data_IF_747816007513
#
_entry.id   IF_747816007513
#
_cell.length_a   1.000
_cell.length_b   1.000
_cell.length_c   1.000
_cell.angle_alpha   90.00
_cell.angle_beta   90.00
_cell.angle_gamma   90.00
#
_symmetry.space_group_name_H-M   'P 1'
#
loop_
_entity.id
_entity.type
_entity.pdbx_description
1 polymer ?
#
# COMPACT_ATOMS: atom_id res chain seq x y z
N UNK A 1 21.83 26.81 36.96
CA UNK A 1 21.65 26.11 37.81
C UNK A 1 20.23 25.72 37.59
N UNK A 2 19.91 24.46 37.34
CA UNK A 2 18.93 23.65 37.32
C UNK A 2 17.49 24.23 36.55
N UNK A 3 17.12 23.74 35.27
CA UNK A 3 16.09 23.19 34.86
C UNK A 3 15.97 22.03 34.44
N UNK A 4 16.27 20.96 34.88
CA UNK A 4 15.99 19.72 33.99
C UNK A 4 14.69 18.73 35.03
N UNK A 5 13.80 18.83 34.98
CA UNK A 5 12.54 18.44 35.22
C UNK A 5 11.22 18.34 34.72
N UNK A 6 11.11 16.84 34.59
CA UNK A 6 9.79 16.44 34.34
C UNK A 6 9.02 16.51 33.30
N UNK A 7 9.57 15.77 31.97
CA UNK A 7 8.47 15.58 31.25
C UNK A 7 8.33 13.57 31.44
N UNK A 8 7.19 13.25 32.20
CA UNK A 8 7.51 11.85 32.66
C UNK A 8 6.98 11.09 31.17
N UNK A 9 7.52 9.73 31.17
CA UNK A 9 7.32 8.64 30.40
C UNK A 9 5.77 8.25 29.97
N UNK A 10 5.20 8.61 31.04
CA UNK A 10 3.40 8.32 31.10
C UNK A 10 2.94 9.43 30.14
N UNK A 11 3.06 10.68 29.90
CA UNK A 11 2.47 11.21 28.78
C UNK A 11 2.51 10.52 26.93
N UNK A 12 3.70 9.93 27.17
CA UNK A 12 4.56 9.46 25.80
C UNK A 12 3.32 8.47 25.58
N UNK A 13 3.89 7.41 26.93
CA UNK A 13 2.66 6.04 26.70
C UNK A 13 1.26 6.68 26.17
N UNK A 14 0.68 7.54 27.10
CA UNK A 14 -1.35 7.52 26.78
C UNK A 14 -1.01 8.40 25.35
N UNK A 15 -0.14 9.01 24.99
CA UNK A 15 -0.21 10.11 23.73
C UNK A 15 -0.30 8.78 22.31
N UNK A 16 1.20 7.86 22.71
CA UNK A 16 1.43 6.82 21.71
C UNK A 16 0.29 5.61 22.03
N UNK A 17 -0.27 5.24 22.89
CA UNK A 17 -1.63 4.63 22.62
C UNK A 17 -2.86 4.87 22.04
N UNK A 18 -2.85 6.47 22.49
CA UNK A 18 -4.39 7.03 21.49
C UNK A 18 -3.86 7.31 20.29
N UNK A 19 -2.36 6.93 19.58
CA UNK A 19 -1.99 7.29 18.08
C UNK A 19 -2.22 6.21 17.85
N UNK A 20 -1.89 4.92 18.53
CA UNK A 20 -1.90 3.50 18.15
C UNK A 20 -3.41 3.12 17.46
N UNK A 21 -4.45 4.26 18.70
CA UNK A 21 -6.39 3.73 18.49
C UNK A 21 -6.98 4.66 17.08
N UNK A 22 -5.74 5.61 16.74
CA UNK A 22 -6.27 6.35 15.18
C UNK A 22 -5.86 5.94 14.24
N UNK A 23 -4.61 4.99 13.94
CA UNK A 23 -4.42 4.19 12.66
C UNK A 23 -5.05 2.98 12.48
N UNK A 24 -5.52 2.37 13.91
CA UNK A 24 -6.55 1.31 14.00
C UNK A 24 -7.71 1.63 13.69
N UNK A 25 -8.42 2.75 13.81
CA UNK A 25 -9.59 3.78 13.22
C UNK A 25 -9.54 3.79 12.18
N UNK A 26 -8.28 4.42 11.28
CA UNK A 26 -8.43 4.45 10.03
C UNK A 26 -7.86 2.86 9.31
N UNK A 27 -7.77 2.25 9.79
CA UNK A 27 -7.81 0.98 9.24
C UNK A 27 -8.78 0.41 9.14
N UNK A 28 -9.98 0.24 10.21
CA UNK A 28 -11.18 -0.20 10.42
C UNK A 28 -12.08 1.08 9.30
N UNK A 29 -11.90 2.33 8.98
CA UNK A 29 -12.44 2.90 8.13
C UNK A 29 -11.73 2.87 6.61
N UNK A 30 -10.56 2.50 6.31
CA UNK A 30 -10.53 1.80 4.87
C UNK A 30 -11.04 0.24 4.63
N UNK A 31 -11.38 -0.40 5.56
CA UNK A 31 -12.23 -1.84 5.36
C UNK A 31 -13.49 -1.62 5.33
N UNK A 32 -14.09 -0.45 5.85
CA UNK A 32 -15.57 -0.76 5.59
C UNK A 32 -16.09 0.38 3.99
N UNK A 33 -14.72 1.14 4.25
CA UNK A 33 -14.87 1.71 2.53
C UNK A 33 -14.32 0.97 1.16
N UNK A 34 -13.43 -0.08 0.92
CA UNK A 34 -13.09 -0.88 0.15
C UNK A 34 -13.59 -2.33 0.17
N UNK A 35 -13.77 -2.93 1.48
CA UNK A 35 -13.59 -3.75 1.25
C UNK A 35 -13.02 -5.13 0.92
N UNK A 36 -11.44 -5.01 1.15
CA UNK A 36 -10.08 -5.64 0.79
C UNK A 36 -10.96 -7.03 1.21
N UNK A 37 -10.08 -7.95 0.70
CA UNK A 37 -10.30 -9.49 0.94
C UNK A 37 -9.42 -10.06 1.66
N UNK A 38 -8.02 -9.19 2.32
CA UNK A 38 -7.97 -9.13 4.12
C UNK A 38 -7.41 -8.07 4.33
N UNK A 39 -6.59 -8.28 5.41
CA UNK A 39 -6.80 -6.83 6.20
C UNK A 39 -5.61 -6.10 5.57
N UNK A 40 -5.92 -4.95 5.76
CA UNK A 40 -4.83 -4.06 4.98
C UNK A 40 -3.66 -3.98 6.27
N UNK A 41 -2.40 -3.85 6.21
CA UNK A 41 -1.18 -4.29 6.86
C UNK A 41 -0.57 -3.23 7.19
N UNK A 42 -0.60 -2.93 8.96
CA UNK A 42 0.55 -1.78 9.52
C UNK A 42 2.03 -2.25 8.89
N UNK A 43 2.39 -1.91 8.57
CA UNK A 43 4.26 -2.28 8.56
C UNK A 43 5.07 -0.96 9.01
N UNK A 44 6.16 -1.27 10.20
CA UNK A 44 6.91 -0.65 10.73
C UNK A 44 8.62 -1.37 10.74
N UNK A 45 9.27 -0.37 9.94
CA UNK A 45 10.85 0.01 10.25
C UNK A 45 11.57 -0.53 11.33
N UNK A 46 11.86 -1.31 12.13
CA UNK A 46 12.42 -1.11 13.45
C UNK A 46 13.90 -0.70 13.12
N UNK A 47 14.03 -0.17 14.40
CA UNK A 47 15.71 0.80 14.60
C UNK A 47 16.62 0.11 15.47
N UNK A 48 16.18 -0.63 16.24
CA UNK A 48 16.34 -0.76 17.26
C UNK A 48 15.72 -2.92 17.91
N UNK A 49 15.95 -3.46 17.93
CA UNK A 49 15.18 -4.86 18.29
C UNK A 49 13.99 -4.71 19.57
N UNK A 50 14.60 -3.96 20.57
CA UNK A 50 13.53 -3.28 21.30
C UNK A 50 12.45 -2.67 21.04
N UNK A 51 12.52 -2.13 19.87
CA UNK A 51 10.92 -2.01 18.97
C UNK A 51 9.91 -3.05 18.41
N UNK A 52 10.51 -3.85 18.86
CA UNK A 52 10.10 -5.53 18.32
C UNK A 52 8.62 -5.78 19.52
N UNK A 53 7.13 -5.74 18.69
CA UNK A 53 5.88 -5.79 19.61
C UNK A 53 6.40 -6.68 20.40
N UNK A 54 5.89 -6.95 21.62
CA UNK A 54 5.67 -8.08 22.56
C UNK A 54 4.87 -9.20 22.20
N UNK A 55 4.02 -8.99 21.44
CA UNK A 55 3.34 -9.92 21.26
C UNK A 55 3.71 -10.76 19.53
N UNK A 56 4.48 -9.54 18.88
CA UNK A 56 5.40 -10.17 18.06
C UNK A 56 5.86 -11.33 17.59
N UNK A 57 5.72 -12.65 16.84
CA UNK A 57 6.39 -13.85 16.35
C UNK A 57 7.15 -13.36 15.47
N UNK A 58 8.67 -14.41 15.69
CA UNK A 58 9.93 -13.96 14.84
C UNK A 58 10.37 -15.62 14.30
N UNK A 59 10.08 -15.53 13.26
CA UNK A 59 10.44 -16.24 12.33
C UNK A 59 11.28 -17.91 12.56
N UNK A 60 12.53 -17.46 13.15
CA UNK A 60 13.38 -18.57 13.44
C UNK A 60 13.27 -18.96 15.01
N UNK A 61 12.39 -18.28 15.88
CA UNK A 61 12.16 -18.30 17.00
C UNK A 61 11.30 -19.31 17.44
N UNK A 62 10.09 -18.68 16.45
CA UNK A 62 8.30 -19.41 16.18
C UNK A 62 8.32 -20.56 15.86
N UNK A 63 8.92 -20.31 13.96
CA UNK A 63 8.59 -21.41 13.64
C UNK A 63 10.02 -22.35 13.27
N UNK A 64 11.10 -21.60 13.95
CA UNK A 64 12.41 -22.41 13.83
C UNK A 64 12.82 -22.75 12.01
N UNK A 65 12.28 -21.48 11.30
CA UNK A 65 12.93 -21.49 9.86
C UNK A 65 12.46 -19.71 9.58
N UNK A 66 13.67 -19.52 8.60
CA UNK A 66 13.61 -18.34 7.52
C UNK A 66 12.70 -18.28 7.15
N UNK A 67 11.94 -17.14 6.71
CA UNK A 67 10.47 -17.36 6.44
C UNK A 67 10.95 -16.17 5.07
N UNK A 68 10.42 -16.40 3.86
CA UNK A 68 10.30 -14.96 2.85
C UNK A 68 9.62 -13.47 3.52
N UNK A 69 9.38 -12.56 3.32
CA UNK A 69 8.80 -11.22 3.64
C UNK A 69 7.68 -11.18 3.39
N UNK A 70 7.24 -11.26 1.76
CA UNK A 70 5.96 -11.70 1.09
C UNK A 70 4.72 -12.90 2.15
N UNK A 71 5.87 -13.80 2.63
CA UNK A 71 4.93 -14.69 3.22
C UNK A 71 4.35 -14.30 4.71
N UNK A 72 5.49 -13.71 5.68
CA UNK A 72 5.15 -12.83 6.73
C UNK A 72 3.89 -12.10 6.18
N UNK A 73 4.32 -11.14 5.53
CA UNK A 73 3.60 -10.26 5.59
C UNK A 73 1.85 -10.86 5.11
N UNK A 74 1.42 -11.99 4.46
CA UNK A 74 0.20 -13.30 4.16
C UNK A 74 -0.15 -13.45 5.59
N UNK A 75 0.57 -14.01 6.93
CA UNK A 75 0.66 -14.25 8.00
C UNK A 75 -0.01 -13.27 8.26
N UNK A 76 0.57 -12.00 8.48
CA UNK A 76 -0.50 -10.78 8.69
C UNK A 76 -1.54 -10.47 8.15
N UNK A 77 -1.88 -10.49 6.88
CA UNK A 77 -3.08 -10.10 6.33
C UNK A 77 -4.30 -10.56 6.46
N UNK A 78 -3.89 -12.16 5.99
CA UNK A 78 -5.01 -13.50 6.12
C UNK A 78 -4.59 -14.33 7.35
N UNK A 79 -4.22 -14.36 8.36
CA UNK A 79 -4.29 -14.81 9.74
C UNK A 79 -4.57 -14.28 10.74
N UNK A 80 -3.98 -12.50 10.76
CA UNK A 80 -3.91 -11.65 11.71
C UNK A 80 -2.43 -11.81 13.02
N UNK A 81 -1.45 -12.50 12.40
CA UNK A 81 -0.43 -12.51 13.25
C UNK A 81 0.20 -11.19 13.20
N UNK A 82 1.10 -10.48 14.07
CA UNK A 82 1.70 -9.31 14.63
C UNK A 82 3.36 -10.57 13.97
N UNK A 83 4.24 -9.96 12.99
CA UNK A 83 5.57 -10.41 12.67
C UNK A 83 6.39 -9.95 12.57
N UNK A 84 7.79 -9.72 13.33
CA UNK A 84 8.60 -9.27 13.37
C UNK A 84 9.80 -10.29 12.55
N UNK A 85 10.52 -9.27 11.28
CA UNK A 85 11.62 -10.14 10.96
C UNK A 85 12.82 -8.92 11.20
N UNK A 86 13.86 -9.57 12.14
CA UNK A 86 15.40 -9.03 11.52
C UNK A 86 16.53 -9.58 10.93
N UNK A 87 17.43 -9.25 10.14
CA UNK A 87 18.18 -9.81 9.27
C UNK A 87 18.24 -11.57 8.99
N UNK A 88 18.24 -12.21 9.84
CA UNK A 88 18.56 -13.66 10.73
C UNK A 88 17.00 -14.71 10.09
N UNK A 89 15.66 -13.90 10.22
CA UNK A 89 14.76 -14.37 9.69
C UNK A 89 14.46 -14.39 7.83
N UNK A 90 15.16 -13.77 7.72
CA UNK A 90 14.87 -13.49 6.00
C UNK A 90 15.11 -14.39 5.07
N UNK A 91 14.24 -15.56 4.51
CA UNK A 91 15.10 -16.10 3.57
C UNK A 91 15.45 -15.77 2.13
N UNK A 92 14.50 -14.54 2.26
CA UNK A 92 14.63 -13.72 0.29
C UNK A 92 15.21 -12.64 0.62
N UNK A 93 16.73 -13.00 -0.14
CA UNK A 93 18.11 -11.45 -0.22
C UNK A 93 17.73 -9.99 -0.47
N UNK A 94 16.21 -9.85 -1.48
CA UNK A 94 15.72 -8.78 -1.95
C UNK A 94 15.01 -8.14 -1.08
N UNK A 95 15.01 -8.56 0.30
CA UNK A 95 14.19 -7.18 1.03
C UNK A 95 15.12 -7.48 1.92
N UNK A 96 16.23 -7.88 2.43
CA UNK A 96 17.04 -7.68 2.88
C UNK A 96 18.15 -6.80 2.73
N UNK A 97 18.41 -6.45 1.23
CA UNK A 97 19.17 -5.58 0.18
C UNK A 97 18.10 -4.27 0.43
N UNK A 98 16.91 -4.19 -0.02
CA UNK A 98 15.71 -3.05 0.11
C UNK A 98 15.45 -2.57 1.39
N UNK A 99 15.57 -3.38 2.18
CA UNK A 99 14.87 -2.65 3.91
C UNK A 99 16.65 -2.11 4.20
N UNK A 100 17.86 -2.51 3.89
CA UNK A 100 19.13 -1.53 3.92
C UNK A 100 19.87 -2.59 5.25
N UNK A 101 19.28 -3.92 4.91
CA UNK A 101 19.52 -4.45 6.31
C UNK A 101 21.50 -4.89 6.33
N UNK A 102 22.00 -5.48 4.67
CA UNK A 102 23.06 -5.48 4.85
C UNK A 102 23.39 -4.93 3.30
N UNK A 103 24.80 -5.03 2.99
CA UNK A 103 25.23 -4.25 1.87
C UNK A 103 24.96 -5.00 0.35
N UNK A 104 24.50 -4.61 -0.41
CA UNK A 104 24.18 -5.04 -1.60
C UNK A 104 25.75 -6.07 -1.95
N UNK A 105 25.61 -6.82 -2.26
CA UNK A 105 27.15 -7.72 -2.50
C UNK A 105 27.44 -7.11 -4.18
N UNK A 106 28.04 -7.09 -4.44
CA UNK A 106 28.40 -6.52 -5.94
C UNK A 106 27.98 -7.60 -7.24
N UNK A 107 28.13 -8.83 -6.72
CA UNK A 107 27.90 -10.01 -7.73
C UNK A 107 25.94 -9.52 -7.97
N UNK A 108 24.78 -9.44 -6.91
CA UNK A 108 23.89 -8.58 -7.38
C UNK A 108 24.08 -7.46 -7.97
N UNK A 109 24.95 -6.24 -7.87
CA UNK A 109 24.73 -4.99 -8.38
C UNK A 109 25.27 -5.35 -10.30
N UNK A 110 26.25 -6.25 -10.26
CA UNK A 110 26.50 -6.57 -11.60
C UNK A 110 25.37 -7.68 -12.28
N UNK A 111 23.93 -7.72 -12.22
CA UNK A 111 23.27 -8.34 -12.56
C UNK A 111 22.69 -9.79 -12.13
N UNK A 112 23.79 -10.80 -11.34
CA UNK A 112 23.78 -12.00 -11.47
C UNK A 112 22.35 -12.96 -10.85
N UNK A 113 21.81 -12.17 -10.20
CA UNK A 113 20.41 -12.54 -9.66
C UNK A 113 19.18 -12.55 -10.63
N UNK A 114 19.60 -12.32 -12.16
CA UNK A 114 18.74 -12.31 -13.27
C UNK A 114 19.46 -12.68 -14.15
N UNK A 115 20.28 -12.35 -14.88
CA UNK A 115 21.35 -13.11 -16.05
C UNK A 115 21.38 -14.71 -15.59
N UNK A 116 21.61 -15.58 -16.08
CA UNK A 116 20.92 -15.21 -17.45
C UNK A 116 19.65 -15.38 -18.17
N UNK A 117 18.27 -15.97 -16.75
CA UNK A 117 16.94 -16.54 -17.14
C UNK A 117 16.01 -15.56 -17.52
N UNK A 118 16.20 -14.58 -15.93
CA UNK A 118 15.05 -13.12 -16.85
C UNK A 118 15.57 -12.14 -17.13
N UNK A 119 16.74 -12.12 -17.63
CA UNK A 119 17.89 -10.81 -18.65
C UNK A 119 18.09 -10.97 -19.56
N UNK A 120 18.77 -10.34 -20.72
CA UNK A 120 19.39 -10.81 -21.83
C UNK A 120 21.00 -10.71 -21.44
N UNK A 121 21.10 -9.90 -20.88
CA UNK A 121 22.69 -9.44 -20.18
C UNK A 121 22.99 -9.55 -18.82
N UNK A 122 24.12 -9.41 -18.09
CA UNK A 122 24.77 -8.91 -17.25
C UNK A 122 23.97 -7.15 -16.99
N UNK A 123 24.45 -6.49 -18.26
CA UNK A 123 24.05 -5.06 -18.45
C UNK A 123 22.70 -4.94 -17.75
N UNK A 124 22.01 -5.35 -18.39
CA UNK A 124 20.05 -5.38 -18.06
C UNK A 124 19.42 -5.66 -16.58
N UNK A 125 20.49 -6.68 -16.40
CA UNK A 125 20.25 -7.35 -14.70
C UNK A 125 21.06 -5.98 -13.68
N UNK A 126 22.37 -5.35 -14.56
CA UNK A 126 22.60 -4.23 -13.33
C UNK A 126 21.75 -2.77 -13.48
N UNK A 127 20.98 -2.55 -14.71
CA UNK A 127 20.44 -1.46 -14.58
C UNK A 127 19.34 -1.34 -13.65
N UNK A 128 18.72 -3.29 -13.70
CA UNK A 128 17.42 -2.90 -12.50
C UNK A 128 17.96 -2.88 -11.12
N UNK A 129 19.37 -3.70 -10.60
CA UNK A 129 19.78 -3.90 -9.58
C UNK A 129 20.33 -2.57 -9.23
N UNK A 130 21.08 -1.43 -9.84
CA UNK A 130 20.77 -0.04 -9.04
C UNK A 130 19.78 0.39 -9.45
N UNK A 131 18.97 0.41 -9.76
CA UNK A 131 17.45 1.60 -10.07
C UNK A 131 16.83 0.87 -8.38
N UNK A 132 16.86 -0.42 -8.17
CA UNK A 132 16.37 -1.14 -7.38
C UNK A 132 16.04 -0.51 -5.80
N UNK A 133 15.10 -0.07 -5.43
CA UNK A 133 14.62 0.63 -4.02
C UNK A 133 15.62 -0.05 -3.00
N UNK A 134 15.96 1.00 -2.32
CA UNK A 134 16.69 0.63 -0.59
C UNK A 134 16.70 1.73 -0.15
N UNK A 135 16.57 1.21 1.27
CA UNK A 135 17.10 1.92 2.43
C UNK A 135 18.66 2.17 2.45
N UNK A 136 19.20 3.43 3.14
CA UNK A 136 20.52 3.40 3.76
C UNK A 136 20.87 2.09 4.72
N UNK A 137 22.11 1.66 4.83
CA UNK A 137 22.51 0.65 4.98
C UNK A 137 22.33 0.55 6.30
N UNK A 138 22.92 -0.33 7.33
CA UNK A 138 22.37 0.12 8.84
C UNK A 138 21.21 1.08 9.73
N UNK A 139 20.59 1.29 8.78
CA UNK A 139 19.52 2.50 9.50
C UNK A 139 18.47 1.34 10.18
N UNK A 140 18.74 0.27 9.65
CA UNK A 140 17.23 -0.58 10.22
C UNK A 140 17.95 -1.79 10.68
N UNK A 141 17.04 -2.19 11.75
CA UNK A 141 17.85 -4.12 11.79
C UNK A 141 16.48 -4.63 11.66
N UNK A 142 15.21 -4.13 11.01
CA UNK A 142 14.17 -5.28 10.70
C UNK A 142 12.84 -4.72 10.20
N UNK A 143 11.53 -5.39 10.37
CA UNK A 143 10.65 -4.94 9.85
C UNK A 143 9.75 -6.04 10.72
N UNK A 144 8.35 -5.33 11.20
CA UNK A 144 7.21 -5.71 11.85
C UNK A 144 6.32 -4.94 10.94
N UNK A 145 5.26 -6.55 10.79
CA UNK A 145 3.82 -6.60 9.97
C UNK A 145 3.11 -7.16 11.26
N UNK A 146 1.79 -6.48 10.44
CA UNK A 146 0.52 -6.42 11.66
C UNK A 146 -0.60 -5.90 11.00
N UNK A 147 -2.21 -6.85 10.86
CA UNK A 147 -3.45 -6.42 10.56
C UNK A 147 -3.35 -4.51 10.98
N UNK A 148 -3.61 -3.98 10.17
CA UNK A 148 -3.66 -2.32 10.70
C UNK A 148 -4.84 -1.83 11.29
N UNK A 149 -5.99 -2.51 11.65
CA UNK A 149 -6.91 -2.65 12.45
C UNK A 149 -6.52 -3.33 13.36
N UNK A 150 -5.45 -3.94 14.29
CA UNK A 150 -5.21 -4.43 15.20
C UNK A 150 -3.80 -4.65 16.08
N UNK A 151 -3.18 -3.46 14.75
CA UNK A 151 -1.69 -3.47 15.29
C UNK A 151 -1.45 -3.04 16.47
N UNK A 152 -0.57 -3.39 17.58
CA UNK A 152 0.07 -2.81 18.90
C UNK A 152 1.28 -1.70 18.86
N UNK A 153 1.55 -1.62 17.13
CA UNK A 153 2.64 -0.43 17.25
C UNK A 153 1.91 0.45 16.30
N UNK A 154 2.60 1.76 15.91
CA UNK A 154 2.61 2.94 15.52
C UNK A 154 3.04 2.46 13.75
N UNK A 155 2.51 2.33 12.86
CA UNK A 155 2.87 1.81 11.05
C UNK A 155 3.55 3.42 10.70
N UNK A 156 4.81 2.64 9.88
CA UNK A 156 5.26 4.04 9.07
C UNK A 156 4.41 3.88 7.79
N UNK A 157 3.93 2.72 7.28
CA UNK A 157 3.50 2.70 5.94
C UNK A 157 1.79 1.58 6.09
N UNK A 158 0.89 2.08 5.75
CA UNK A 158 -0.16 0.79 5.14
C UNK A 158 0.11 0.72 4.30
N UNK A 159 -0.33 -0.78 4.17
CA UNK A 159 -0.32 -1.88 2.61
C UNK A 159 -1.06 -2.57 2.53
N UNK A 160 -2.05 -2.23 1.50
CA UNK A 160 -3.39 -2.52 1.00
C UNK A 160 -3.16 -3.51 0.03
N UNK A 161 -3.64 -5.08 -0.04
CA UNK A 161 -3.33 -5.63 -1.09
C UNK A 161 -4.97 -5.32 -1.64
N UNK A 162 -5.39 -5.13 -2.74
CA UNK A 162 -6.82 -4.85 -3.31
C UNK A 162 -7.12 -5.02 -5.17
N UNK A 163 -7.93 -5.68 -5.76
CA UNK A 163 -8.25 -6.10 -6.66
C UNK A 163 -8.58 -4.03 -7.58
N UNK A 164 -8.95 -4.02 -8.89
CA UNK A 164 -8.67 -3.28 -9.57
C UNK A 164 -9.61 -2.12 -9.36
N UNK A 165 -10.81 -2.99 -8.69
CA UNK A 165 -12.34 -1.82 -8.51
C UNK A 165 -11.86 -1.41 -7.40
N UNK A 166 -11.51 -2.17 -6.44
CA UNK A 166 -10.87 -1.12 -5.22
C UNK A 166 -10.05 -0.06 -5.19
N UNK A 167 -8.57 -0.17 -6.17
CA UNK A 167 -7.89 0.45 -6.63
C UNK A 167 -8.17 1.74 -7.32
N UNK A 168 -8.98 2.05 -7.96
CA UNK A 168 -9.71 3.00 -8.44
C UNK A 168 -10.34 3.58 -7.38
N UNK A 169 -11.25 3.22 -6.20
CA UNK A 169 -11.42 4.07 -5.04
C UNK A 169 -10.57 4.25 -4.35
N UNK A 170 -9.17 3.63 -4.14
CA UNK A 170 -7.92 4.26 -3.78
C UNK A 170 -7.50 5.23 -3.93
N UNK A 171 -7.30 5.70 -5.67
CA UNK A 171 -7.11 6.64 -6.02
C UNK A 171 -7.74 7.79 -6.16
N UNK A 172 -9.12 7.54 -5.83
CA UNK A 172 -9.92 8.42 -6.04
C UNK A 172 -10.09 9.46 -4.61
N UNK A 173 -10.07 8.42 -3.26
CA UNK A 173 -9.83 8.31 -2.17
C UNK A 173 -8.26 9.32 -1.57
N UNK A 174 -7.41 9.13 -2.68
CA UNK A 174 -5.83 9.78 -2.44
C UNK A 174 -5.81 11.45 -3.27
N UNK A 175 -6.17 11.38 -4.37
CA UNK A 175 -6.94 12.36 -5.10
C UNK A 175 -7.96 13.71 -4.50
N UNK A 176 -8.98 12.99 -3.11
CA UNK A 176 -9.89 13.80 -2.72
C UNK A 176 -9.39 15.08 -2.20
N UNK A 177 -8.18 15.90 -1.82
CA UNK A 177 -7.80 16.68 -1.33
C UNK A 177 -7.06 17.32 -2.44
N UNK A 178 -6.50 16.87 -2.88
CA UNK A 178 -5.19 17.51 -3.78
C UNK A 178 -5.37 17.39 -5.62
N UNK A 179 -6.63 16.50 -5.96
CA UNK A 179 -6.59 16.16 -7.52
C UNK A 179 -5.73 15.69 -8.15
N UNK A 180 -4.55 14.78 -7.55
CA UNK A 180 -3.36 14.63 -8.17
C UNK A 180 -3.58 13.16 -8.13
N UNK A 181 -2.84 12.77 -9.67
CA UNK A 181 -2.43 11.36 -9.67
C UNK A 181 -1.74 10.85 -8.77
N UNK A 182 -1.06 9.18 -8.61
CA UNK A 182 0.16 8.65 -8.38
C UNK A 182 1.10 8.43 -9.05
N UNK A 183 2.36 9.04 -9.09
CA UNK A 183 3.22 8.67 -9.63
C UNK A 183 3.99 7.19 -9.04
N UNK A 184 4.13 6.10 -10.35
CA UNK A 184 4.52 4.85 -8.98
C UNK A 184 5.60 4.37 -10.63
N UNK A 185 7.01 3.60 -9.91
CA UNK A 185 7.50 2.45 -10.75
C UNK A 185 6.72 1.36 -10.58
N UNK A 186 6.54 0.32 -11.70
CA UNK A 186 6.06 -0.66 -11.72
C UNK A 186 7.11 -1.96 -11.93
N UNK A 187 7.16 -2.57 -11.13
CA UNK A 187 8.24 -3.55 -11.28
C UNK A 187 7.44 -4.91 -11.39
N UNK A 188 7.93 -6.19 -12.10
CA UNK A 188 7.34 -7.46 -11.51
C UNK A 188 7.98 -8.12 -10.75
N UNK A 189 8.90 -7.50 -9.96
CA UNK A 189 9.64 -8.07 -8.48
C UNK A 189 10.08 -8.09 -7.70
N UNK A 190 10.06 -7.96 -6.25
CA UNK A 190 10.57 -7.58 -4.99
C UNK A 190 9.16 -6.69 -4.55
N UNK A 191 7.93 -7.62 -4.70
CA UNK A 191 7.03 -6.59 -4.14
C UNK A 191 6.89 -6.17 -3.19
N UNK A 192 7.62 -6.91 -1.78
CA UNK A 192 7.18 -6.25 -0.66
C UNK A 192 8.44 -5.40 0.13
N UNK A 193 9.44 -5.00 -1.36
CA UNK A 193 10.11 -3.47 -1.15
C UNK A 193 9.45 -2.78 -1.74
N UNK A 194 8.84 -3.15 -2.85
CA UNK A 194 8.53 -2.05 -3.80
C UNK A 194 7.04 -1.12 -2.78
N UNK A 195 6.58 -2.27 -2.21
CA UNK A 195 4.88 -1.95 -1.45
C UNK A 195 5.60 -0.64 0.19
N UNK A 196 6.88 -0.99 0.08
CA UNK A 196 7.56 -0.76 1.78
C UNK A 196 8.34 0.62 1.44
N UNK A 197 9.04 0.76 0.38
CA UNK A 197 10.45 1.10 0.60
C UNK A 197 9.96 2.73 -0.57
N UNK A 198 9.72 2.98 -1.08
CA UNK A 198 9.56 3.81 -2.12
C UNK A 198 8.26 4.82 -1.67
N UNK A 199 6.65 4.47 -0.89
CA UNK A 199 6.03 4.78 -0.09
C UNK A 199 6.96 5.78 1.22
N UNK A 200 7.66 5.22 1.59
CA UNK A 200 8.87 5.69 2.93
C UNK A 200 9.94 6.31 2.55
N UNK A 201 10.28 6.19 0.96
CA UNK A 201 11.63 7.41 0.37
C UNK A 201 11.08 8.68 -0.13
N UNK A 202 9.81 8.56 -0.49
CA UNK A 202 9.14 9.81 -0.90
C UNK A 202 7.96 10.65 -0.43
N UNK A 203 7.63 10.08 0.69
CA UNK A 203 6.38 10.26 2.06
C UNK A 203 5.28 10.70 0.78
N UNK A 204 4.89 9.61 -0.12
CA UNK A 204 3.71 9.92 -1.07
C UNK A 204 2.85 8.21 -0.99
N UNK A 205 2.42 8.02 -1.92
CA UNK A 205 1.49 7.00 -2.04
C UNK A 205 2.25 6.28 -3.11
N UNK A 206 2.27 4.82 -3.14
CA UNK A 206 2.84 4.02 -3.98
C UNK A 206 1.80 2.79 -4.70
N UNK A 207 1.56 2.57 -5.85
CA UNK A 207 1.17 1.12 -6.10
C UNK A 207 2.47 -0.16 -6.83
N UNK A 208 2.29 -0.96 -5.97
CA UNK A 208 3.32 -2.23 -6.64
C UNK A 208 2.35 -3.63 -7.33
N UNK A 209 2.90 -4.16 -8.08
CA UNK A 209 2.39 -5.13 -8.43
C UNK A 209 3.31 -6.44 -7.66
N UNK A 210 2.54 -7.50 -7.44
CA UNK A 210 2.58 -8.93 -6.97
C UNK A 210 4.06 -9.21 -7.75
N UNK A 211 4.94 -9.95 -7.33
CA UNK A 211 6.01 -10.54 -7.86
C UNK A 211 5.71 -12.10 -8.19
N UNK A 212 6.42 -12.89 -8.94
CA UNK A 212 6.09 -14.16 -8.43
C UNK A 212 6.87 -14.82 -7.32
N UNK A 213 7.20 -14.48 -6.59
CA UNK A 213 7.14 -14.85 -5.03
C UNK A 213 6.27 -14.09 -4.24
N UNK A 214 5.54 -13.39 -4.20
CA UNK A 214 4.60 -13.03 -3.63
C UNK A 214 3.08 -13.88 -3.78
N UNK A 215 3.10 -14.22 -5.12
CA UNK A 215 1.88 -15.48 -5.75
C UNK A 215 2.57 -16.49 -5.55
N UNK A 216 3.77 -17.21 -5.67
CA UNK A 216 3.98 -18.61 -5.86
C UNK A 216 4.41 -18.89 -4.38
N UNK A 217 4.28 -18.15 -3.66
CA UNK A 217 4.64 -18.48 -2.17
C UNK A 217 4.11 -17.60 -0.88
N UNK A 218 3.54 -16.76 -0.96
CA UNK A 218 2.86 -16.14 0.08
C UNK A 218 0.90 -15.81 -0.44
N UNK A 219 0.97 -16.59 -1.81
CA UNK A 219 -0.53 -16.94 -2.26
C UNK A 219 -1.75 -15.54 -2.54
N UNK A 220 -0.94 -14.70 -3.16
CA UNK A 220 -1.85 -13.53 -4.02
C UNK A 220 -1.88 -13.78 -5.19
N UNK A 221 -3.60 -13.56 -5.25
CA UNK A 221 -3.89 -13.79 -6.22
C UNK A 221 -4.25 -12.86 -7.63
N UNK A 222 -4.43 -13.56 -8.95
CA UNK A 222 -4.21 -12.92 -10.12
C UNK A 222 -4.76 -11.11 -10.60
N UNK A 223 -5.84 -11.21 -9.33
CA UNK A 223 -7.08 -9.96 -9.77
C UNK A 223 -6.09 -9.11 -8.23
N UNK A 224 -5.29 -9.56 -7.80
CA UNK A 224 -4.42 -8.57 -7.05
C UNK A 224 -3.56 -7.24 -7.14
N UNK A 225 -3.36 -6.18 -6.48
CA UNK A 225 -2.82 -5.27 -7.01
C UNK A 225 -2.22 -4.95 -5.67
N UNK A 226 -1.05 -3.77 -5.19
CA UNK A 226 -0.73 -3.53 -3.71
C UNK A 226 -0.64 -2.23 -4.20
N UNK A 227 -1.42 -1.38 -3.06
CA UNK A 227 -1.21 0.23 -2.57
C UNK A 227 -1.16 0.09 -1.02
N UNK A 228 -0.16 1.22 -1.29
CA UNK A 228 0.40 1.53 -0.15
C UNK A 228 0.25 3.09 0.37
N UNK A 229 0.36 3.70 1.53
CA UNK A 229 0.11 5.02 2.11
C UNK A 229 0.95 4.78 2.99
N UNK A 230 2.32 6.32 3.46
CA UNK A 230 2.66 6.32 4.14
C UNK A 230 2.13 6.73 5.19
N UNK A 231 2.84 7.07 6.32
CA UNK A 231 1.80 7.18 7.99
C UNK A 231 1.15 8.49 7.72
N UNK A 232 2.10 9.53 7.33
CA UNK A 232 1.48 11.12 7.18
C UNK A 232 0.49 11.01 6.48
N UNK A 233 0.10 10.21 5.34
CA UNK A 233 -1.26 10.35 4.59
C UNK A 233 -2.11 9.29 4.80
N UNK A 234 -2.00 7.79 6.42
CA UNK A 234 -2.75 7.17 6.27
C UNK A 234 -4.46 7.77 6.80
N UNK A 235 -4.50 9.07 7.32
CA UNK A 235 -5.91 9.74 8.21
C UNK A 235 -6.56 10.59 6.82
N UNK A 236 -5.42 10.99 6.00
CA UNK A 236 -6.22 11.56 4.51
C UNK A 236 -6.71 10.86 3.79
N UNK A 237 -6.20 9.10 3.41
CA UNK A 237 -6.94 8.68 2.70
C UNK A 237 -7.80 7.71 3.37
N UNK A 238 -8.10 7.81 4.34
CA UNK A 238 -9.64 6.99 5.28
C UNK A 238 -10.37 8.32 5.39
N UNK A 239 -10.22 9.48 5.35
CA UNK A 239 -11.35 10.72 4.99
C UNK A 239 -11.58 10.71 3.53
N UNK A 240 -10.65 10.66 2.38
CA UNK A 240 -10.87 10.65 0.91
C UNK A 240 -12.19 9.43 0.82
N UNK A 241 -11.63 8.62 1.01
CA UNK A 241 -12.77 6.79 0.71
C UNK A 241 -13.85 7.35 1.37
N UNK A 242 -14.61 7.70 2.30
CA UNK A 242 -15.65 7.88 2.51
C UNK A 242 -16.59 9.39 1.88
N UNK A 243 -15.91 10.12 0.95
CA UNK A 243 -16.55 11.10 0.16
C UNK A 243 -17.23 10.63 -0.55
N UNK A 244 -18.38 10.91 -0.87
CA UNK A 244 -19.08 10.92 -1.95
C UNK A 244 -18.81 10.88 -3.36
N UNK A 245 -17.73 11.31 -3.56
CA UNK A 245 -17.32 11.71 -5.08
C UNK A 245 -16.10 10.58 -5.33
N UNK A 246 -15.74 9.54 -4.30
CA UNK A 246 -14.57 8.62 -4.58
C UNK A 246 -15.40 7.25 -4.91
N UNK A 247 -16.53 7.48 -4.80
CA UNK A 247 -17.81 5.85 -5.57
C UNK A 247 -17.37 4.98 -4.36
N UNK A 248 -18.14 3.19 -4.95
CA UNK A 248 -18.80 2.78 -4.26
C UNK A 248 -18.14 1.65 -5.04
N UNK A 249 -17.51 0.29 -4.46
CA UNK A 249 -17.32 -0.60 -4.48
C UNK A 249 -18.12 -1.94 -4.37
N UNK A 250 -19.14 -2.67 -4.99
CA UNK A 250 -18.34 -2.97 -6.25
C UNK A 250 -19.28 -2.04 -7.51
N UNK A 251 -18.05 -1.55 -8.51
CA UNK A 251 -18.77 -0.71 -9.57
C UNK A 251 -19.41 -1.41 -10.14
N UNK A 252 -20.75 -0.85 -10.19
CA UNK A 252 -21.77 -1.51 -11.42
C UNK A 252 -21.88 -1.01 -12.85
N UNK A 253 -21.40 -2.38 -13.59
CA UNK A 253 -21.58 -1.87 -15.20
C UNK A 253 -22.96 -1.74 -16.05
N UNK A 254 -22.69 -0.65 -16.94
CA UNK A 254 -23.94 -0.05 -17.57
C UNK A 254 -23.11 -0.02 -19.17
N UNK A 255 -23.44 -0.72 -20.12
CA UNK A 255 -23.59 -0.62 -21.69
C UNK A 255 -24.30 0.23 -22.55
N UNK A 256 -25.19 1.32 -21.84
CA UNK A 256 -26.06 2.20 -22.72
C UNK A 256 -25.16 3.25 -23.31
N UNK A 257 -25.79 3.04 -24.75
CA UNK A 257 -25.39 4.38 -25.61
C UNK A 257 -25.84 5.41 -24.80
N UNK A 258 -25.30 6.65 -25.12
CA UNK A 258 -25.52 8.07 -24.49
C UNK A 258 -25.92 7.77 -23.27
N UNK A 259 -25.63 7.16 -22.38
CA UNK A 259 -26.10 7.39 -20.96
C UNK A 259 -26.07 9.06 -20.42
N UNK A 260 -26.79 9.34 -19.39
CA UNK A 260 -27.11 10.18 -18.26
C UNK A 260 -25.46 10.71 -17.66
N UNK A 261 -25.33 11.75 -18.28
CA UNK A 261 -24.14 12.77 -17.69
C UNK A 261 -24.30 13.48 -16.66
N UNK A 262 -23.62 13.32 -15.96
CA UNK A 262 -23.39 14.81 -14.41
C UNK A 262 -23.93 16.28 -15.74
N UNK A 263 -24.57 17.73 -14.16
CA UNK A 263 -24.74 18.58 -14.94
C UNK A 263 -23.51 18.94 -15.80
N UNK A 264 -22.09 19.07 -15.46
CA UNK A 264 -20.67 19.72 -15.23
C UNK A 264 -20.00 18.93 -16.26
N UNK A 265 -20.10 17.70 -16.37
CA UNK A 265 -19.86 17.03 -17.78
C UNK A 265 -20.44 17.04 -19.45
N UNK A 266 -21.84 17.42 -18.80
CA UNK A 266 -22.56 17.80 -20.47
C UNK A 266 -22.54 19.14 -20.77
N UNK A 267 -22.43 20.11 -19.42
CA UNK A 267 -21.67 21.26 -20.03
C UNK A 267 -20.55 21.47 -20.71
N UNK A 268 -19.51 21.15 -19.95
CA UNK A 268 -17.92 20.23 -20.78
C UNK A 268 -18.39 19.95 -22.16
N UNK A 269 -19.08 18.98 -22.62
CA UNK A 269 -19.10 17.97 -23.41
C UNK A 269 -19.99 19.48 -24.74
N UNK A 270 -21.19 20.08 -24.18
CA UNK A 270 -21.71 21.55 -24.83
C UNK A 270 -20.82 22.42 -25.26
N UNK A 271 -19.59 22.81 -24.49
CA UNK A 271 -18.90 23.92 -24.87
C UNK A 271 -17.71 23.39 -25.64
N UNK A 272 -17.64 22.14 -25.95
CA UNK A 272 -16.73 21.48 -26.91
C UNK A 272 -17.71 20.81 -28.32
N UNK A 273 -18.44 21.46 -28.51
CA UNK A 273 -19.49 21.37 -29.54
C UNK A 273 -20.38 20.08 -29.85
N UNK A 274 -19.79 19.00 -28.57
CA UNK A 274 -20.53 18.03 -28.62
C UNK A 274 -21.83 17.68 -28.61
N UNK A 275 -22.71 16.85 -29.73
CA UNK A 275 -24.04 16.34 -29.57
C UNK A 275 -24.58 15.16 -29.48
N UNK A 276 -25.79 15.14 -29.39
CA UNK A 276 -26.39 13.32 -29.47
C UNK A 276 -26.06 13.25 -30.92
N UNK A 277 -26.38 11.59 -31.01
CA UNK A 277 -26.40 10.66 -32.49
C UNK A 277 -27.59 11.78 -33.39
N UNK A 278 -28.22 12.18 -32.86
CA UNK A 278 -29.81 12.63 -33.20
C UNK A 278 -29.75 14.46 -33.47
N UNK A 279 -28.49 14.78 -33.83
CA UNK A 279 -28.55 16.26 -33.59
C UNK A 279 -28.58 17.00 -32.34
N UNK A 280 -29.57 16.49 -31.30
CA UNK A 280 -29.72 17.26 -30.21
C UNK A 280 -28.96 17.44 -28.96
N UNK A 281 -29.47 18.44 -28.03
CA UNK A 281 -28.46 18.89 -27.18
C UNK A 281 -28.24 17.46 -26.11
N UNK A 282 -26.92 17.57 -25.59
CA UNK A 282 -26.26 16.34 -24.62
C UNK A 282 -26.58 17.34 -23.71
N UNK A 283 -27.91 16.77 -22.62
CA UNK A 283 -28.61 17.33 -21.20
C UNK A 283 -27.75 16.44 -19.99
N UNK A 284 -27.72 17.10 -18.95
CA UNK A 284 -27.20 16.66 -17.45
C UNK A 284 -28.08 16.20 -17.11
N UNK A 285 -27.71 15.07 -16.22
CA UNK A 285 -28.78 14.95 -15.24
C UNK A 285 -28.32 14.26 -14.07
N UNK A 286 -29.01 14.66 -12.28
CA UNK A 286 -29.02 14.70 -11.42
C UNK A 286 -28.39 13.62 -11.03
N UNK A 287 -28.02 12.97 -9.83
CA UNK A 287 -27.28 12.03 -9.07
C UNK A 287 -28.56 10.72 -8.91
N UNK A 288 -29.50 11.19 -8.75
CA UNK A 288 -30.75 9.98 -8.20
C UNK A 288 -30.80 9.52 -10.10
N UNK A 289 -30.97 10.39 -10.96
CA UNK A 289 -31.46 9.95 -12.40
C UNK A 289 -30.17 9.44 -13.26
N UNK A 290 -29.00 9.66 -12.34
CA UNK A 290 -27.62 8.72 -13.16
C UNK A 290 -27.72 7.49 -12.20
N UNK A 291 -28.06 7.20 -10.70
CA UNK A 291 -28.21 6.09 -10.12
C UNK A 291 -29.37 5.51 -10.26
N UNK A 292 -30.52 5.73 -10.66
CA UNK A 292 -31.67 5.07 -11.85
C UNK A 292 -31.41 4.50 -12.75
N UNK A 293 -30.65 5.02 -13.70
CA UNK A 293 -30.14 4.38 -14.82
C UNK A 293 -28.93 3.69 -14.72
N UNK A 294 -27.75 3.21 -13.82
CA UNK A 294 -27.18 2.72 -13.40
C UNK A 294 -27.40 1.14 -12.27
N UNK A 295 -29.09 1.57 -12.24
CA UNK A 295 -29.84 0.32 -11.37
C UNK A 295 -29.35 0.29 -9.94
N UNK A 296 -28.98 1.24 -9.67
CA UNK A 296 -28.95 1.66 -8.09
C UNK A 296 -30.56 2.17 -7.43
N UNK A 297 -31.42 1.43 -6.43
CA UNK A 297 -32.25 2.07 -5.81
C UNK A 297 -32.10 2.90 -4.65
#
# INVERSE_FOLDING_TARGET
MKTSEFYGTSDWARYSDVLLNEFNGYGKRIVAAIRPISDPLAIKMLVSESDIPADAKRPTEDFVSCISTCQCFALSRRFGMTVAQLFEDMWCPEPVIGFGLAEPPQYFLEGHNRYPTGVASLEAGSKWAQNFPRFEVGKYKGVVSAPLVSASFEPDVAVIYCNSAQLTKLLLGAAYSNGMDIESVLGGHSACVYAVVPPLLWDDYHVAVPCRGDRGRAGTQDDEIIFSAPKSKISELAHGLEQKGTGSVPTRFSMKAEYPMSPDYAKIARLMGMKKADGSEIEGFDEKERRRDLGYH
#
